data_IF_494954776464
#
_entry.id   IF_494954776464
#
_cell.length_a   1.000
_cell.length_b   1.000
_cell.length_c   1.000
_cell.angle_alpha   90.00
_cell.angle_beta   90.00
_cell.angle_gamma   90.00
#
_symmetry.space_group_name_H-M   'P 1'
#
loop_
_entity.id
_entity.type
_entity.pdbx_description
1 polymer ?
#
# COMPACT_ATOMS: atom_id res chain seq x y z
N UNK A 1 -16.78 -35.94 13.93
CA UNK A 1 -15.25 -35.17 13.59
C UNK A 1 -16.16 -33.61 13.76
N UNK A 2 -16.61 -33.13 12.95
CA UNK A 2 -17.41 -31.85 12.56
C UNK A 2 -17.68 -31.29 14.26
N UNK A 3 -18.77 -32.28 14.88
CA UNK A 3 -19.79 -32.00 15.92
C UNK A 3 -18.63 -32.15 17.12
N UNK A 4 -17.32 -32.46 17.06
CA UNK A 4 -16.31 -32.37 18.28
C UNK A 4 -16.04 -31.40 17.98
N UNK A 5 -15.48 -30.85 16.62
CA UNK A 5 -14.47 -29.42 16.85
C UNK A 5 -15.52 -28.45 16.85
N UNK A 6 -17.00 -28.54 16.25
CA UNK A 6 -17.93 -27.29 17.30
C UNK A 6 -18.12 -27.03 18.76
N UNK A 7 -18.17 -28.64 19.09
CA UNK A 7 -18.15 -28.70 20.39
C UNK A 7 -17.37 -27.98 21.12
N UNK A 8 -16.05 -28.28 20.72
CA UNK A 8 -14.39 -27.82 21.72
C UNK A 8 -14.11 -26.38 21.23
N UNK A 9 -14.67 -25.87 20.41
CA UNK A 9 -14.72 -24.52 19.85
C UNK A 9 -15.55 -23.70 20.86
N UNK A 10 -16.98 -24.17 20.89
CA UNK A 10 -17.75 -23.63 21.92
C UNK A 10 -17.59 -23.49 23.36
N UNK A 11 -16.88 -24.95 23.81
CA UNK A 11 -16.60 -24.87 25.06
C UNK A 11 -15.64 -24.21 25.34
N UNK A 12 -14.50 -24.23 24.87
CA UNK A 12 -13.06 -23.36 24.84
C UNK A 12 -13.47 -22.33 25.24
N UNK A 13 -14.10 -21.39 24.22
CA UNK A 13 -14.30 -20.02 24.41
C UNK A 13 -15.49 -19.59 25.33
N UNK A 14 -16.18 -20.20 25.72
CA UNK A 14 -17.17 -20.17 26.93
C UNK A 14 -16.35 -20.60 28.34
N UNK A 15 -15.16 -21.38 28.64
CA UNK A 15 -14.32 -22.19 29.41
C UNK A 15 -13.51 -20.71 29.36
N UNK A 16 -12.87 -19.83 28.56
CA UNK A 16 -12.49 -18.73 28.77
C UNK A 16 -12.89 -17.44 29.45
N UNK A 17 -14.34 -17.44 28.95
CA UNK A 17 -15.23 -16.54 29.31
C UNK A 17 -15.41 -16.46 30.63
N UNK A 18 -15.29 -17.66 31.39
CA UNK A 18 -15.68 -17.90 32.39
C UNK A 18 -14.84 -17.70 33.52
N UNK A 19 -13.32 -18.72 33.40
CA UNK A 19 -12.55 -18.83 34.11
C UNK A 19 -11.42 -17.40 34.05
N UNK A 20 -11.59 -16.76 33.14
CA UNK A 20 -10.77 -15.44 32.90
C UNK A 20 -11.40 -14.53 33.90
N UNK A 21 -10.25 -13.72 34.60
CA UNK A 21 -10.52 -12.41 35.26
C UNK A 21 -10.60 -11.24 34.26
N UNK A 22 -12.26 -10.37 34.77
CA UNK A 22 -12.58 -9.75 34.41
C UNK A 22 -12.27 -8.02 34.66
N UNK A 23 -11.42 -7.14 33.99
CA UNK A 23 -11.06 -5.79 34.84
C UNK A 23 -11.57 -4.89 33.64
N UNK A 24 -12.76 -4.58 33.23
CA UNK A 24 -12.68 -3.95 32.13
C UNK A 24 -12.07 -2.21 32.32
N UNK A 25 -11.58 -1.37 31.67
CA UNK A 25 -11.23 -0.26 31.71
C UNK A 25 -11.35 0.66 30.71
N UNK A 26 -11.87 1.78 30.66
CA UNK A 26 -11.84 2.44 29.24
C UNK A 26 -10.60 2.85 28.56
N UNK A 27 -9.45 2.85 29.18
CA UNK A 27 -8.12 2.75 28.81
C UNK A 27 -7.37 1.10 27.67
N UNK A 28 -8.36 0.17 28.42
CA UNK A 28 -8.23 -1.39 27.49
C UNK A 28 -9.28 -1.62 26.82
N UNK A 29 -10.12 -1.02 26.49
CA UNK A 29 -11.48 -0.87 25.45
C UNK A 29 -10.70 0.17 24.69
N UNK A 30 -9.98 0.53 24.50
CA UNK A 30 -9.73 1.98 23.54
C UNK A 30 -8.51 1.23 22.88
N UNK A 31 -8.61 1.51 21.09
CA UNK A 31 -7.52 1.13 20.22
C UNK A 31 -5.38 1.47 20.82
N UNK A 32 -5.11 0.90 20.56
CA UNK A 32 -3.70 1.27 20.69
C UNK A 32 -2.93 1.93 19.97
N UNK A 33 -2.87 2.95 20.39
CA UNK A 33 -1.74 3.97 19.54
C UNK A 33 -0.90 4.33 20.22
N UNK A 34 0.20 3.50 20.65
CA UNK A 34 1.45 3.88 21.55
C UNK A 34 1.05 5.12 22.63
N UNK A 35 -0.20 5.28 22.99
CA UNK A 35 -0.07 5.52 24.87
C UNK A 35 -0.51 7.23 24.00
N UNK A 36 -0.74 7.20 23.23
CA UNK A 36 -1.83 8.70 22.72
C UNK A 36 -3.61 8.14 22.48
N UNK A 37 -4.16 9.12 22.92
CA UNK A 37 -5.74 9.20 22.62
C UNK A 37 -5.95 9.33 21.15
N UNK A 38 -6.72 8.43 20.79
CA UNK A 38 -6.75 8.74 18.78
C UNK A 38 -8.19 9.94 19.01
N UNK A 39 -7.76 10.80 18.48
CA UNK A 39 -7.97 12.22 18.42
C UNK A 39 -9.14 12.22 17.19
N UNK A 40 -8.90 11.36 16.29
CA UNK A 40 -9.50 10.74 14.84
C UNK A 40 -10.03 9.62 14.59
N UNK A 41 -10.86 9.33 13.40
CA UNK A 41 -11.26 7.93 13.22
C UNK A 41 -10.45 7.93 11.91
N UNK A 42 -10.11 7.00 11.51
CA UNK A 42 -8.42 7.17 10.48
C UNK A 42 -9.25 7.04 9.01
N UNK A 43 -9.69 8.00 8.64
CA UNK A 43 -10.44 8.14 7.26
C UNK A 43 -9.25 8.35 6.15
N UNK A 44 -8.48 8.04 6.07
CA UNK A 44 -7.14 7.33 5.42
C UNK A 44 -7.03 6.60 4.28
N UNK A 45 -6.80 6.79 2.94
CA UNK A 45 -6.79 6.10 2.19
C UNK A 45 -5.85 5.22 1.78
N UNK A 46 -6.29 3.68 2.93
CA UNK A 46 -5.17 2.49 2.85
C UNK A 46 -4.79 2.49 1.43
N UNK A 47 -3.48 2.47 0.89
CA UNK A 47 -2.82 1.48 -0.65
C UNK A 47 -3.34 0.82 -0.49
N UNK A 48 -4.29 -0.19 -1.34
CA UNK A 48 -4.58 -1.36 -1.89
C UNK A 48 -3.42 -2.32 -2.78
N UNK A 49 -1.83 -2.14 -2.56
CA UNK A 49 -0.93 -2.77 -2.56
C UNK A 49 -1.34 -4.35 -3.30
N UNK A 50 -2.00 -4.63 -2.26
CA UNK A 50 -2.66 -6.10 -2.69
C UNK A 50 -3.63 -6.50 -3.42
N UNK A 51 -4.04 -5.73 -3.89
CA UNK A 51 -5.54 -5.91 -5.37
C UNK A 51 -4.78 -6.65 -6.31
N UNK A 52 -3.47 -6.69 -7.05
CA UNK A 52 -3.04 -7.15 -8.08
C UNK A 52 -3.25 -8.97 -7.57
N UNK A 53 -2.46 -9.34 -6.20
CA UNK A 53 -2.69 -10.93 -5.57
C UNK A 53 -4.05 -11.27 -5.45
N UNK A 54 -4.81 -10.67 -4.47
CA UNK A 54 -6.01 -10.88 -4.53
C UNK A 54 -6.66 -11.33 -5.76
N UNK A 55 -6.70 -10.76 -7.03
CA UNK A 55 -7.20 -10.71 -8.33
C UNK A 55 -6.70 -11.87 -8.83
N UNK A 56 -5.61 -12.01 -8.94
CA UNK A 56 -4.23 -13.84 -8.83
C UNK A 56 -5.02 -14.86 -8.32
N UNK A 57 -5.52 -14.52 -6.79
CA UNK A 57 -6.00 -15.76 -6.07
C UNK A 57 -7.10 -16.04 -6.66
N UNK A 58 -7.96 -14.96 -6.98
CA UNK A 58 -9.37 -15.66 -7.25
C UNK A 58 -8.99 -16.43 -8.74
N UNK A 59 -8.58 -15.37 -9.48
CA UNK A 59 -8.07 -16.49 -10.79
C UNK A 59 -7.53 -18.03 -10.76
N UNK A 60 -6.91 -18.23 -9.78
CA UNK A 60 -6.53 -19.26 -9.61
C UNK A 60 -6.84 -20.28 -8.35
N UNK A 61 -8.52 -19.54 -7.67
CA UNK A 61 -8.93 -20.57 -7.36
C UNK A 61 -10.06 -21.17 -7.87
N UNK A 62 -10.78 -20.56 -9.07
CA UNK A 62 -11.38 -20.86 -9.85
C UNK A 62 -10.32 -22.00 -10.38
N UNK A 63 -9.38 -21.47 -10.95
CA UNK A 63 -8.73 -23.04 -11.70
C UNK A 63 -8.91 -24.08 -11.23
N UNK A 64 -8.60 -24.18 -9.64
CA UNK A 64 -8.46 -25.16 -8.93
C UNK A 64 -9.97 -26.06 -8.69
N UNK A 65 -11.35 -25.39 -8.92
CA UNK A 65 -12.18 -25.91 -9.27
C UNK A 65 -12.53 -26.59 -10.23
N UNK A 66 -11.66 -26.61 -11.32
CA UNK A 66 -12.03 -26.91 -12.41
C UNK A 66 -11.57 -28.58 -12.42
N UNK A 67 -9.94 -28.41 -11.99
CA UNK A 67 -8.93 -29.09 -11.40
C UNK A 67 -9.82 -30.50 -10.69
N UNK A 68 -10.70 -30.39 -9.85
CA UNK A 68 -11.30 -31.14 -9.04
C UNK A 68 -12.21 -32.25 -9.76
N UNK A 69 -13.01 -31.65 -9.91
CA UNK A 69 -13.78 -32.92 -11.20
C UNK A 69 -13.20 -33.56 -12.24
N UNK A 70 -11.93 -32.98 -12.64
CA UNK A 70 -10.93 -33.49 -13.56
C UNK A 70 -10.55 -34.76 -13.35
N UNK A 71 -9.89 -34.78 -11.17
CA UNK A 71 -8.96 -35.59 -11.08
C UNK A 71 -9.65 -36.91 -10.70
N UNK A 72 -11.11 -36.85 -10.61
CA UNK A 72 -12.00 -37.76 -10.61
C UNK A 72 -12.42 -38.50 -11.34
N UNK A 73 -12.13 -38.08 -12.96
CA UNK A 73 -12.83 -38.57 -13.93
C UNK A 73 -11.75 -38.83 -14.73
N UNK A 74 -10.53 -38.69 -14.07
CA UNK A 74 -9.20 -38.95 -15.10
C UNK A 74 -9.41 -40.33 -15.37
N UNK A 75 -9.52 -41.17 -14.82
CA UNK A 75 -9.65 -42.95 -15.33
C UNK A 75 -10.36 -42.92 -16.88
N UNK A 76 -11.76 -41.97 -16.57
CA UNK A 76 -12.62 -42.47 -17.79
C UNK A 76 -12.12 -41.50 -18.95
N UNK A 77 -11.54 -40.89 -18.73
CA UNK A 77 -10.63 -39.52 -20.32
C UNK A 77 -9.67 -40.12 -20.50
N UNK A 78 -8.94 -40.88 -19.97
CA UNK A 78 -7.34 -41.08 -20.58
C UNK A 78 -6.77 -40.30 -21.02
N UNK A 79 -6.05 -40.37 -21.77
CA UNK A 79 -4.72 -39.67 -22.67
C UNK A 79 -5.56 -38.28 -23.11
N UNK A 80 -7.37 -38.45 -23.48
CA UNK A 80 -7.69 -37.27 -24.46
C UNK A 80 -7.97 -36.47 -23.22
N UNK A 81 -8.57 -36.33 -22.07
CA UNK A 81 -8.59 -35.75 -20.72
C UNK A 81 -7.71 -34.93 -20.33
N UNK A 82 -6.27 -36.06 -20.44
CA UNK A 82 -4.65 -35.47 -20.13
C UNK A 82 -4.66 -34.74 -20.92
N UNK A 83 -4.51 -34.14 -22.26
CA UNK A 83 -4.10 -33.48 -23.37
C UNK A 83 -5.67 -32.03 -23.28
N UNK A 84 -6.44 -32.03 -23.06
CA UNK A 84 -7.64 -31.24 -23.01
C UNK A 84 -6.77 -30.49 -21.55
N UNK A 85 -6.55 -31.23 -20.47
CA UNK A 85 -6.62 -30.73 -19.21
C UNK A 85 -5.07 -29.64 -19.31
N UNK A 86 -4.25 -30.28 -20.06
CA UNK A 86 -2.97 -29.88 -20.34
C UNK A 86 -3.24 -28.53 -20.70
N UNK A 87 -4.40 -28.44 -22.23
CA UNK A 87 -3.92 -26.73 -22.74
C UNK A 87 -4.62 -26.20 -21.99
N UNK A 88 -5.96 -26.71 -21.02
CA UNK A 88 -6.52 -25.59 -20.30
C UNK A 88 -5.76 -24.68 -19.13
N UNK A 89 -4.99 -25.60 -18.42
CA UNK A 89 -3.77 -25.10 -17.71
C UNK A 89 -3.00 -24.73 -18.49
N UNK A 90 -2.45 -24.44 -19.75
CA UNK A 90 -1.41 -23.80 -20.13
C UNK A 90 -2.11 -22.35 -20.31
N UNK A 91 -3.58 -22.09 -20.93
CA UNK A 91 -3.59 -21.26 -21.31
C UNK A 91 -3.99 -20.05 -19.89
N UNK A 92 -4.29 -20.99 -18.67
CA UNK A 92 -4.43 -19.97 -17.86
C UNK A 92 -3.11 -19.76 -16.98
N UNK A 93 -2.42 -21.01 -17.33
CA UNK A 93 -0.59 -20.60 -16.63
C UNK A 93 0.00 -20.00 -17.11
N UNK A 94 -0.35 -19.33 -18.41
CA UNK A 94 0.54 -18.29 -19.95
C UNK A 94 0.20 -16.81 -19.17
N UNK A 95 -1.10 -16.94 -18.82
CA UNK A 95 -0.95 -14.67 -18.28
C UNK A 95 -0.78 -14.75 -16.69
N UNK A 96 -0.72 -15.81 -15.99
CA UNK A 96 -0.58 -16.25 -14.53
C UNK A 96 1.13 -15.82 -14.58
N UNK A 97 1.60 -16.50 -15.38
CA UNK A 97 3.42 -16.16 -15.53
C UNK A 97 3.65 -14.77 -15.80
N UNK A 98 2.82 -14.60 -17.05
CA UNK A 98 3.07 -13.17 -17.26
C UNK A 98 2.86 -11.84 -16.22
N UNK A 99 1.70 -11.95 -15.05
CA UNK A 99 1.50 -11.36 -14.13
C UNK A 99 2.60 -11.26 -12.94
N UNK A 100 3.63 -12.42 -12.88
CA UNK A 100 4.46 -12.42 -12.26
C UNK A 100 5.80 -11.65 -12.52
N UNK A 101 6.10 -11.85 -14.15
CA UNK A 101 7.28 -11.06 -14.65
C UNK A 101 7.06 -9.77 -14.60
N UNK A 102 5.79 -9.27 -14.64
CA UNK A 102 5.43 -7.94 -14.53
C UNK A 102 5.99 -7.52 -12.94
N UNK A 103 6.15 -8.35 -12.15
CA UNK A 103 6.62 -7.61 -10.90
C UNK A 103 5.08 -7.39 -10.27
N UNK A 104 4.07 -8.05 -9.99
CA UNK A 104 3.07 -7.62 -9.82
C UNK A 104 2.97 -8.21 -7.81
N UNK A 105 3.95 -8.95 -7.41
CA UNK A 105 4.37 -9.38 -6.30
C UNK A 105 5.20 -8.41 -5.60
N UNK A 106 5.68 -7.38 -6.35
CA UNK A 106 6.67 -5.75 -5.52
C UNK A 106 6.00 -5.27 -4.82
N UNK A 107 5.99 -6.26 -3.46
CA UNK A 107 5.76 -4.99 -2.33
C UNK A 107 6.78 -3.79 -2.20
N UNK A 108 8.02 -3.72 -2.55
CA UNK A 108 8.99 -2.19 -2.51
C UNK A 108 8.24 -1.53 -2.44
N UNK A 109 8.85 -0.26 -1.90
CA UNK A 109 8.46 1.25 -2.16
C UNK A 109 8.56 1.82 -3.63
N UNK A 110 7.58 2.05 -4.60
CA UNK A 110 7.55 2.11 -5.65
C UNK A 110 8.30 2.97 -5.86
N UNK A 111 9.60 2.53 -6.69
CA UNK A 111 10.68 3.97 -6.98
C UNK A 111 9.82 4.53 -7.93
N UNK A 112 9.79 5.82 -6.90
CA UNK A 112 8.77 7.14 -8.22
C UNK A 112 10.20 7.61 -9.15
N UNK A 113 10.16 6.96 -10.33
CA UNK A 113 10.56 7.70 -11.66
C UNK A 113 10.54 9.36 -11.81
N UNK A 114 11.01 9.93 -10.67
CA UNK A 114 10.51 11.49 -10.47
C UNK A 114 11.41 11.72 -10.58
N UNK A 115 12.87 11.74 -10.29
CA UNK A 115 14.04 12.68 -10.04
C UNK A 115 14.17 13.25 -11.24
N UNK A 116 13.64 13.27 -12.29
CA UNK A 116 13.79 14.01 -13.76
C UNK A 116 13.66 15.39 -13.61
N UNK A 117 12.30 15.49 -13.46
CA UNK A 117 11.56 17.13 -14.21
C UNK A 117 11.83 17.81 -12.67
N UNK A 118 12.03 17.53 -11.35
CA UNK A 118 12.36 18.38 -10.06
C UNK A 118 13.66 19.41 -10.27
N UNK A 119 14.88 18.42 -10.49
CA UNK A 119 16.04 18.95 -10.84
C UNK A 119 16.12 19.80 -12.60
N UNK A 120 14.93 19.63 -13.07
CA UNK A 120 15.12 20.97 -14.21
C UNK A 120 14.23 21.90 -13.64
N UNK A 121 13.23 22.13 -13.00
CA UNK A 121 13.07 23.24 -12.58
C UNK A 121 13.70 23.58 -11.51
N UNK A 122 14.03 23.00 -10.49
CA UNK A 122 15.31 24.18 -9.35
C UNK A 122 16.47 24.30 -10.09
N UNK A 123 16.46 24.17 -11.62
CA UNK A 123 17.78 24.65 -12.01
C UNK A 123 17.55 25.85 -12.91
N UNK A 124 15.72 25.94 -13.02
CA UNK A 124 15.07 27.28 -13.76
C UNK A 124 14.79 28.92 -12.77
N UNK A 125 14.36 28.44 -11.82
CA UNK A 125 14.17 28.91 -10.74
C UNK A 125 15.28 29.53 -9.59
N UNK A 126 16.76 29.30 -9.75
CA UNK A 126 17.81 29.60 -9.34
C UNK A 126 17.78 28.73 -7.90
N UNK A 127 18.81 28.59 -7.24
CA UNK A 127 18.80 28.16 -5.60
C UNK A 127 17.88 28.69 -4.88
N UNK A 128 17.01 28.80 -3.98
CA UNK A 128 16.76 29.74 -3.01
C UNK A 128 18.08 29.40 -1.81
N UNK A 129 18.35 30.69 -2.03
CA UNK A 129 19.80 30.68 -0.67
C UNK A 129 19.39 29.79 0.50
N UNK A 130 20.44 29.32 0.92
CA UNK A 130 19.90 28.41 2.35
C UNK A 130 19.82 29.84 3.57
N UNK A 131 19.55 31.22 3.00
CA UNK A 131 19.65 32.18 4.07
C UNK A 131 18.33 32.74 4.40
N UNK A 132 17.16 31.66 4.36
CA UNK A 132 15.70 32.14 4.52
C UNK A 132 15.32 32.26 6.36
N UNK A 133 16.74 32.77 6.85
CA UNK A 133 16.57 32.77 8.39
C UNK A 133 16.72 34.57 8.60
N UNK A 134 17.64 34.83 7.87
CA UNK A 134 18.32 36.56 8.09
C UNK A 134 16.92 37.72 7.79
N UNK A 135 16.29 38.40 8.57
CA UNK A 135 15.53 39.35 8.27
C UNK A 135 16.88 40.81 8.23
N UNK A 136 17.07 40.86 7.22
CA UNK A 136 18.26 41.72 6.29
C UNK A 136 17.48 43.00 6.44
N UNK A 137 17.86 43.80 8.33
CA UNK A 137 17.22 45.25 8.16
C UNK A 137 18.43 45.57 7.43
N UNK A 138 17.33 46.55 5.94
CA UNK A 138 17.59 47.42 5.31
C UNK A 138 16.82 48.56 4.98
N UNK A 139 16.96 49.53 6.55
CA UNK A 139 16.03 50.17 6.50
C UNK A 139 17.21 51.62 7.14
N UNK A 140 18.32 51.92 6.38
CA UNK A 140 18.69 53.58 6.48
C UNK A 140 19.44 53.94 5.38
N UNK A 141 19.02 55.40 4.89
CA UNK A 141 19.79 56.49 4.71
C UNK A 141 20.94 56.45 3.42
N UNK A 142 20.72 56.50 2.49
CA UNK A 142 21.57 57.12 1.21
C UNK A 142 21.39 58.69 1.29
N UNK A 143 22.41 59.15 2.12
CA UNK A 143 22.13 60.99 1.65
C UNK A 143 21.63 61.38 0.43
N UNK A 144 20.83 62.19 -0.44
CA UNK A 144 20.80 63.19 -1.74
C UNK A 144 21.62 64.69 -1.39
N UNK A 145 23.01 64.72 -1.74
CA UNK A 145 23.52 65.82 -1.37
C UNK A 145 23.92 66.13 -3.40
N UNK A 146 23.69 67.64 -3.69
CA UNK A 146 23.86 68.07 -5.20
C UNK A 146 24.95 68.90 -5.17
N UNK A 147 25.67 68.45 -6.47
CA UNK A 147 26.88 68.95 -6.88
C UNK A 147 26.27 70.24 -8.07
N UNK A 148 26.92 71.35 -7.84
CA UNK A 148 26.87 72.57 -8.16
C UNK A 148 27.50 72.47 -10.10
N UNK A 149 26.47 73.09 -10.91
CA UNK A 149 26.62 74.44 -11.08
C UNK A 149 26.31 74.54 -12.66
N UNK A 150 25.74 76.41 -12.83
CA UNK A 150 25.68 76.88 -13.93
C UNK A 150 25.13 76.88 -15.36
N UNK A 151 23.53 78.17 -15.21
CA UNK A 151 23.47 78.92 -16.24
C UNK A 151 22.65 79.19 -16.31
N UNK A 152 22.42 80.76 -16.37
CA UNK A 152 21.78 81.54 -17.05
C UNK A 152 20.04 81.47 -17.90
N UNK A 153 19.03 82.38 -17.04
CA UNK A 153 18.58 83.23 -17.59
C UNK A 153 17.22 83.95 -16.61
#
# INVERSE_FOLDING_TARGET
MIVLVIAFVGLSFTASKLLGPRRPTSAKEAPYECGIVPEHEPAERFPVKFYLVAMAFIVLDVEIIFLYPFTTLLNDLGTYGLVVMGVFLLVLLVPFGYLLSTGALDWGPARKATSRFYGRVLRATGTPGRDGLEPTAGARSEEEEPKEEEKVA
#
